data_IF_967027075485
#
_entry.id   IF_967027075485
#
_cell.length_a   1.000
_cell.length_b   1.000
_cell.length_c   1.000
_cell.angle_alpha   90.00
_cell.angle_beta   90.00
_cell.angle_gamma   90.00
#
_symmetry.space_group_name_H-M   'P 1'
#
loop_
_entity.id
_entity.type
_entity.pdbx_description
1 polymer ?
#
# COMPACT_ATOMS: atom_id res chain seq x y z
N UNK A 1 -12.86 -5.03 3.67
CA UNK A 1 -12.39 -4.27 4.53
C UNK A 1 -10.86 -3.69 4.15
N UNK A 2 -10.59 -2.77 4.52
CA UNK A 2 -9.28 -1.31 3.90
C UNK A 2 -7.78 -1.64 4.72
N UNK A 3 -7.41 -1.28 4.16
CA UNK A 3 -6.03 -1.22 4.58
C UNK A 3 -5.41 -0.24 4.12
N UNK A 4 -4.91 0.77 5.76
CA UNK A 4 -4.28 2.09 5.49
C UNK A 4 -2.93 2.30 5.98
N UNK A 5 -1.70 2.82 4.37
CA UNK A 5 -0.73 3.35 4.62
C UNK A 5 -0.57 4.34 5.37
N UNK A 6 0.13 4.48 6.40
CA UNK A 6 0.59 5.77 6.40
C UNK A 6 2.58 6.27 6.69
N UNK A 7 2.94 7.10 6.08
CA UNK A 7 4.22 7.36 6.64
C UNK A 7 4.43 7.76 7.43
N UNK A 8 5.52 7.64 8.02
CA UNK A 8 5.95 8.34 9.22
C UNK A 8 6.88 8.88 9.52
N UNK A 9 6.74 9.74 9.28
CA UNK A 9 8.27 11.36 8.53
C UNK A 9 7.66 12.63 9.27
N UNK A 10 8.60 13.50 9.89
CA UNK A 10 7.98 14.91 9.47
C UNK A 10 7.82 15.76 8.43
N UNK A 11 6.61 16.14 8.75
CA UNK A 11 6.34 16.93 7.27
C UNK A 11 6.76 16.84 5.75
N UNK A 12 5.47 17.36 5.10
CA UNK A 12 5.70 17.08 3.82
C UNK A 12 5.32 15.83 3.03
N UNK A 13 4.49 15.81 2.47
CA UNK A 13 3.98 14.47 1.91
C UNK A 13 5.38 14.75 0.78
N UNK A 14 6.40 13.24 1.06
CA UNK A 14 7.70 13.02 0.58
C UNK A 14 7.32 12.56 -1.21
N UNK A 15 8.05 13.05 -2.14
CA UNK A 15 8.38 12.76 -3.46
C UNK A 15 8.10 11.23 -3.66
N UNK A 16 8.58 10.47 -2.92
CA UNK A 16 8.73 9.15 -2.78
C UNK A 16 7.39 8.66 -2.42
N UNK A 17 6.16 9.13 -1.74
CA UNK A 17 4.98 8.51 -1.64
C UNK A 17 4.00 8.96 -2.80
N UNK A 18 4.11 10.39 -3.38
CA UNK A 18 3.32 10.47 -4.65
C UNK A 18 4.16 9.78 -5.74
N UNK A 19 5.51 9.30 -5.90
CA UNK A 19 5.55 8.64 -7.03
C UNK A 19 4.97 6.95 -6.72
N UNK A 20 4.80 6.34 -5.56
CA UNK A 20 4.70 5.26 -5.11
C UNK A 20 3.11 5.55 -5.57
N UNK A 21 2.20 6.24 -5.28
CA UNK A 21 0.60 6.30 -5.20
C UNK A 21 0.67 6.63 -7.24
N UNK A 22 1.27 7.12 -8.14
CA UNK A 22 0.88 7.35 -9.28
C UNK A 22 1.58 5.96 -9.86
N UNK A 23 2.78 5.70 -9.16
CA UNK A 23 3.36 3.98 -9.60
C UNK A 23 1.86 3.01 -10.12
N UNK A 24 1.33 2.79 -8.13
CA UNK A 24 0.01 2.06 -8.23
C UNK A 24 -0.69 2.34 -8.92
N UNK A 25 -0.68 3.16 -9.28
CA UNK A 25 -2.17 4.03 -10.15
C UNK A 25 -2.06 3.05 -11.65
N UNK A 26 -0.95 3.37 -12.10
CA UNK A 26 -0.30 2.81 -13.10
C UNK A 26 -0.24 1.49 -13.69
N UNK A 27 0.05 0.53 -12.33
CA UNK A 27 0.13 -0.77 -12.53
C UNK A 27 -1.23 -1.26 -12.27
N UNK A 28 -2.43 -0.48 -11.84
CA UNK A 28 -4.01 -0.91 -11.75
C UNK A 28 -4.75 -0.80 -13.27
N UNK A 29 -4.37 0.33 -13.91
CA UNK A 29 -4.64 0.19 -15.21
C UNK A 29 -4.06 -1.03 -16.47
N UNK A 30 -3.20 -1.64 -15.71
CA UNK A 30 -2.26 -2.41 -16.24
C UNK A 30 -2.84 -3.97 -16.34
N UNK A 31 -3.39 -3.70 -14.99
CA UNK A 31 -4.30 -4.80 -14.54
C UNK A 31 -4.02 -5.84 -13.44
N UNK A 32 -2.82 -5.24 -12.44
CA UNK A 32 -2.70 -5.49 -11.25
C UNK A 32 -4.01 -5.74 -10.28
N UNK A 33 -3.88 -7.00 -9.46
CA UNK A 33 -5.15 -7.58 -8.53
C UNK A 33 -5.61 -6.15 -7.21
N UNK A 34 -4.56 -5.69 -6.71
CA UNK A 34 -4.43 -5.05 -5.72
C UNK A 34 -5.48 -3.41 -6.02
N UNK A 35 -6.32 -3.15 -5.32
CA UNK A 35 -6.87 -2.12 -5.70
C UNK A 35 -6.70 -1.10 -5.01
N UNK A 36 -6.46 0.20 -5.54
CA UNK A 36 -6.13 1.52 -5.04
C UNK A 36 -7.01 2.40 -4.66
N UNK A 37 -7.78 3.03 -3.67
CA UNK A 37 -9.03 3.87 -3.56
C UNK A 37 -8.29 4.92 -4.01
N UNK A 38 -7.49 5.58 -2.89
CA UNK A 38 -7.03 6.98 -3.50
C UNK A 38 -6.28 7.32 -1.93
N UNK A 39 -6.05 8.66 -1.69
CA UNK A 39 -5.52 9.24 -0.68
C UNK A 39 -6.66 9.44 0.35
N UNK A 40 -6.27 9.72 1.16
CA UNK A 40 -6.78 10.31 2.77
C UNK A 40 -6.08 11.25 3.63
N UNK A 41 -6.64 12.58 4.14
CA UNK A 41 -5.30 13.13 4.76
C UNK A 41 -6.28 13.36 6.20
N UNK A 42 -5.42 13.04 7.87
CA UNK A 42 -5.59 12.81 8.97
C UNK A 42 -5.68 14.65 9.19
N UNK A 43 -6.71 15.28 9.64
CA UNK A 43 -6.55 16.54 9.75
C UNK A 43 -6.02 17.39 11.05
N UNK A 44 -5.78 16.15 12.13
CA UNK A 44 -5.44 16.18 13.24
C UNK A 44 -3.47 16.65 12.83
N UNK A 45 -3.23 15.82 12.60
CA UNK A 45 -1.70 15.07 12.49
C UNK A 45 -1.29 15.81 11.02
N UNK A 46 -2.01 16.46 10.14
CA UNK A 46 -1.57 17.17 8.88
C UNK A 46 -1.26 15.17 8.05
N UNK A 47 -1.59 13.86 8.41
CA UNK A 47 -0.22 13.29 8.02
C UNK A 47 -1.56 12.54 6.29
N UNK A 48 -0.87 12.18 5.33
CA UNK A 48 -1.27 11.74 4.61
C UNK A 48 -1.07 10.27 4.54
N UNK A 49 -1.97 9.44 3.58
CA UNK A 49 -2.73 7.99 3.55
C UNK A 49 -3.26 7.50 2.44
N UNK A 50 -2.80 6.87 2.25
CA UNK A 50 -2.80 5.80 1.27
C UNK A 50 -4.19 4.20 1.39
N UNK A 51 -5.38 3.94 0.75
CA UNK A 51 -6.33 3.60 1.28
C UNK A 51 -5.89 2.73 -0.23
N UNK A 52 -5.63 1.08 0.40
CA UNK A 52 -6.19 -0.27 0.14
C UNK A 52 -7.09 -0.71 -0.29
N UNK A 53 -7.28 -1.78 -0.93
CA UNK A 53 -8.16 -3.14 -0.61
C UNK A 53 -7.12 -4.16 0.12
N UNK A 54 -7.88 -4.42 1.42
CA UNK A 54 -7.25 -5.28 2.58
C UNK A 54 -7.04 -6.60 1.66
N UNK A 55 -5.94 -7.19 1.55
CA UNK A 55 -5.21 -8.29 1.20
C UNK A 55 -5.36 -9.42 2.71
N UNK A 56 -6.06 -10.31 2.66
CA UNK A 56 -6.96 -11.05 3.45
C UNK A 56 -5.97 -12.79 3.56
N UNK A 57 -5.24 -12.68 2.08
CA UNK A 57 -4.43 -14.13 2.26
C UNK A 57 -2.80 -14.52 2.72
N UNK A 58 -2.72 -13.22 3.44
CA UNK A 58 -1.21 -13.11 3.97
C UNK A 58 -0.33 -12.67 2.82
N UNK A 59 1.16 -12.62 2.91
CA UNK A 59 2.25 -12.74 1.93
C UNK A 59 2.80 -13.53 1.19
N UNK A 60 3.54 -13.63 0.22
CA UNK A 60 3.86 -14.61 -0.83
C UNK A 60 5.14 -15.37 0.19
N UNK A 61 6.25 -14.53 0.82
CA UNK A 61 7.15 -14.99 1.55
C UNK A 61 6.78 -15.83 3.19
N UNK A 62 5.82 -15.71 3.57
CA UNK A 62 5.38 -16.62 4.77
C UNK A 62 4.38 -17.71 3.99
N UNK A 63 3.88 -17.76 3.18
CA UNK A 63 3.20 -19.06 2.06
C UNK A 63 4.72 -19.97 1.56
N UNK A 64 5.68 -19.17 1.27
CA UNK A 64 6.52 -20.09 0.42
C UNK A 64 7.51 -20.77 1.77
N UNK A 65 7.53 -19.84 2.93
CA UNK A 65 8.54 -20.59 4.24
C UNK A 65 7.18 -21.29 4.61
N UNK A 66 6.23 -21.63 4.70
CA UNK A 66 5.17 -22.40 4.80
C UNK A 66 5.49 -23.63 4.68
N UNK A 67 5.52 -23.78 2.92
CA UNK A 67 5.17 -25.02 1.96
C UNK A 67 6.09 -25.73 1.40
N UNK A 68 7.24 -24.53 1.37
CA UNK A 68 8.05 -25.23 0.48
C UNK A 68 9.70 -25.01 1.22
N UNK A 69 9.72 -24.71 2.65
CA UNK A 69 10.89 -24.59 3.31
C UNK A 69 11.78 -25.72 3.34
N UNK A 70 11.53 -27.29 2.64
CA UNK A 70 12.66 -28.01 2.43
C UNK A 70 12.63 -28.47 0.87
N UNK A 71 12.28 -27.56 0.12
CA UNK A 71 12.70 -27.95 -1.56
C UNK A 71 13.87 -27.21 -2.04
#
# INVERSE_FOLDING_TARGET
MVALKTLHGPQQISSSFLNEFKNHMKCRLEGSELEIYGLTQNKETGQYMMVYQYANRGNLFDFLSQYFRKL
#
